data_IF_736948982802
#
_entry.id   IF_736948982802
#
_cell.length_a   1.000
_cell.length_b   1.000
_cell.length_c   1.000
_cell.angle_alpha   90.00
_cell.angle_beta   90.00
_cell.angle_gamma   90.00
#
_symmetry.space_group_name_H-M   'P 1'
#
loop_
_entity.id
_entity.type
_entity.pdbx_description
1 polymer ?
#
# COMPACT_ATOMS: atom_id res chain seq x y z
N UNK A 1 -8.62 -11.06 18.37
CA UNK A 1 -8.77 -10.26 18.56
C UNK A 1 -8.94 -8.64 18.05
N UNK A 2 -9.45 -8.08 18.42
CA UNK A 2 -9.84 -6.61 17.18
C UNK A 2 -8.78 -5.89 17.98
N UNK A 3 -8.13 -5.58 17.19
CA UNK A 3 -7.10 -4.14 17.26
C UNK A 3 -7.81 -2.93 17.18
N UNK A 4 -7.85 -2.36 18.33
CA UNK A 4 -8.84 -0.74 18.31
C UNK A 4 -7.65 -0.12 17.73
N UNK A 5 -8.41 0.44 15.86
CA UNK A 5 -7.91 1.76 15.50
C UNK A 5 -8.55 3.27 16.42
N UNK A 6 -7.10 3.11 16.56
CA UNK A 6 -7.33 4.63 17.77
C UNK A 6 -7.17 5.39 17.15
N UNK A 7 -8.45 6.32 17.15
CA UNK A 7 -8.80 7.76 15.89
C UNK A 7 -8.60 8.75 16.50
N UNK A 8 -7.09 9.04 16.22
CA UNK A 8 -6.66 10.49 15.81
C UNK A 8 -5.16 10.25 15.49
N UNK A 9 -4.77 9.73 14.54
CA UNK A 9 -3.96 9.62 13.91
C UNK A 9 -3.11 10.69 13.27
N UNK A 10 -1.91 11.62 13.70
CA UNK A 10 -1.49 13.43 13.83
C UNK A 10 -2.87 13.98 13.14
N UNK A 11 -3.31 14.83 13.91
CA UNK A 11 -4.69 15.43 13.28
C UNK A 11 -4.67 16.89 12.82
N UNK A 12 -3.34 17.26 12.75
CA UNK A 12 -2.40 17.93 11.79
C UNK A 12 -2.01 17.65 10.37
N UNK A 13 -1.49 16.55 10.42
CA UNK A 13 -1.03 15.52 8.63
C UNK A 13 -1.83 16.34 8.04
N UNK A 14 -1.63 16.68 6.65
CA UNK A 14 -2.23 16.70 5.07
C UNK A 14 -1.47 16.28 4.55
N UNK A 15 -2.13 15.09 3.28
CA UNK A 15 -1.54 14.01 2.81
C UNK A 15 -1.32 15.60 1.32
N UNK A 16 0.04 15.61 0.97
CA UNK A 16 0.66 16.26 -0.27
C UNK A 16 -0.43 16.23 -1.30
N UNK A 17 -0.59 17.69 -1.83
CA UNK A 17 -1.56 17.26 -3.17
C UNK A 17 -0.89 16.50 -4.21
N UNK A 18 -1.91 16.19 -5.15
CA UNK A 18 -1.76 15.13 -6.23
C UNK A 18 -0.56 16.01 -7.07
N UNK A 19 -0.55 17.20 -7.65
CA UNK A 19 0.02 17.67 -8.71
C UNK A 19 1.81 17.97 -7.91
N UNK A 20 1.81 17.14 -6.72
CA UNK A 20 3.58 16.46 -6.62
C UNK A 20 4.04 15.51 -7.50
N UNK A 21 3.25 14.97 -7.33
CA UNK A 21 3.62 13.40 -8.21
C UNK A 21 3.33 13.63 -9.60
N UNK A 22 4.34 12.83 -10.62
CA UNK A 22 4.46 12.93 -11.98
C UNK A 22 2.93 12.77 -12.73
N UNK A 23 3.04 13.04 -13.53
CA UNK A 23 1.89 13.14 -14.84
C UNK A 23 1.29 11.26 -15.03
N UNK A 24 2.67 10.81 -15.01
CA UNK A 24 2.61 9.27 -15.37
C UNK A 24 2.53 8.51 -14.37
N UNK A 25 2.26 8.82 -13.29
CA UNK A 25 1.64 7.85 -12.10
C UNK A 25 0.48 7.46 -12.38
N UNK A 26 -0.01 6.21 -12.53
CA UNK A 26 -1.54 6.26 -13.03
C UNK A 26 -2.55 6.54 -11.74
N UNK A 27 -2.30 6.38 -10.55
CA UNK A 27 -2.70 6.59 -9.06
C UNK A 27 -1.90 7.35 -7.81
N UNK A 28 -2.71 7.99 -7.53
CA UNK A 28 -1.83 8.86 -6.22
C UNK A 28 -1.26 7.34 -5.13
N UNK A 29 -0.43 7.80 -4.40
CA UNK A 29 -0.26 6.80 -3.58
C UNK A 29 -0.71 6.68 -2.54
N UNK A 30 -1.11 5.65 -1.81
CA UNK A 30 -2.12 4.77 -1.06
C UNK A 30 -1.71 4.26 0.05
N UNK A 31 -0.41 4.19 0.16
CA UNK A 31 0.53 3.92 1.22
C UNK A 31 1.47 4.99 1.48
N UNK A 32 1.54 5.72 2.76
CA UNK A 32 2.25 6.50 3.66
C UNK A 32 2.62 5.76 4.96
N UNK A 33 4.18 6.22 5.00
CA UNK A 33 4.87 5.97 6.18
C UNK A 33 5.50 6.69 6.81
N UNK A 34 4.81 7.23 7.73
CA UNK A 34 5.66 8.49 8.65
C UNK A 34 6.38 7.87 9.91
N UNK A 35 7.76 8.25 9.48
CA UNK A 35 9.29 7.81 10.05
C UNK A 35 9.43 8.84 10.73
N UNK A 36 9.47 8.65 12.60
CA UNK A 36 9.89 9.38 13.27
C UNK A 36 10.90 10.31 13.23
N UNK A 37 11.83 11.31 13.40
CA UNK A 37 13.19 11.70 13.69
C UNK A 37 14.23 10.62 14.22
N UNK A 38 13.63 10.11 15.53
CA UNK A 38 14.50 9.34 16.27
C UNK A 38 14.47 8.14 15.75
N UNK A 39 14.16 7.66 15.14
CA UNK A 39 14.24 6.29 14.59
C UNK A 39 15.22 6.59 13.37
N UNK A 40 15.69 7.87 12.26
CA UNK A 40 16.60 7.99 11.01
C UNK A 40 17.19 9.35 10.92
N UNK A 41 18.13 9.35 11.04
CA UNK A 41 18.74 10.81 11.15
C UNK A 41 18.77 11.65 9.19
N UNK A 42 18.08 10.95 8.79
CA UNK A 42 17.87 11.42 7.20
C UNK A 42 16.64 10.95 5.96
N UNK A 43 16.26 11.43 5.59
CA UNK A 43 14.91 11.07 4.55
C UNK A 43 15.88 9.92 4.37
N UNK A 44 16.82 10.04 3.31
CA UNK A 44 17.49 8.57 3.25
C UNK A 44 17.67 7.20 3.98
N UNK A 45 18.07 7.75 5.24
CA UNK A 45 17.37 6.85 6.51
C UNK A 45 16.56 6.11 6.65
N UNK A 46 15.14 7.19 6.78
CA UNK A 46 13.99 6.63 6.59
C UNK A 46 13.36 5.72 5.64
N UNK A 47 13.90 6.44 4.31
CA UNK A 47 13.36 5.23 3.01
C UNK A 47 14.03 3.67 3.33
N UNK A 48 15.51 3.99 3.65
CA UNK A 48 15.96 2.46 4.00
C UNK A 48 15.17 1.88 4.72
N UNK A 49 15.19 2.42 6.10
CA UNK A 49 14.39 1.69 7.21
C UNK A 49 13.21 1.24 6.84
N UNK A 50 12.28 2.13 5.92
CA UNK A 50 10.74 1.25 5.07
C UNK A 50 11.11 0.44 3.81
N UNK A 51 12.10 0.23 3.35
CA UNK A 51 12.11 -0.73 2.75
C UNK A 51 12.47 -1.67 3.39
N UNK A 52 13.35 -2.04 4.14
CA UNK A 52 13.71 -2.94 5.09
C UNK A 52 12.98 -3.75 5.81
N UNK A 53 11.56 -2.99 6.40
CA UNK A 53 10.90 -3.43 7.29
C UNK A 53 9.72 -3.81 6.13
N UNK A 54 9.82 -3.49 4.78
CA UNK A 54 9.05 -4.43 3.99
C UNK A 54 9.05 -5.28 3.97
N UNK A 55 10.46 -5.61 3.44
CA UNK A 55 11.23 -6.90 2.75
C UNK A 55 11.23 -7.92 3.86
N UNK A 56 11.63 -7.44 5.06
CA UNK A 56 11.54 -8.18 6.58
C UNK A 56 9.96 -8.73 6.61
N UNK A 57 8.82 -8.07 6.59
CA UNK A 57 7.96 -8.68 6.69
C UNK A 57 7.20 -9.21 5.55
N UNK A 58 7.23 -9.13 4.25
CA UNK A 58 6.41 -9.53 2.94
C UNK A 58 7.35 -10.14 2.31
N UNK A 59 8.64 -10.30 2.60
CA UNK A 59 9.63 -10.77 1.62
C UNK A 59 9.45 -10.63 0.23
N UNK A 60 8.84 -9.77 0.16
CA UNK A 60 9.26 -8.56 -1.31
C UNK A 60 10.91 -8.18 -1.81
N UNK A 61 10.76 -8.72 -2.84
CA UNK A 61 12.25 -8.74 -3.85
C UNK A 61 12.02 -7.16 -4.10
N UNK A 62 12.52 -6.23 -3.94
CA UNK A 62 13.02 -4.84 -4.51
C UNK A 62 13.52 -5.12 -5.68
N UNK A 63 13.19 -4.93 -6.80
CA UNK A 63 13.95 -4.26 -7.98
C UNK A 63 14.57 -2.37 -8.35
N UNK A 64 15.76 -2.84 -7.49
CA UNK A 64 16.26 -1.69 -7.35
C UNK A 64 16.95 -1.04 -8.67
N UNK A 65 16.25 -1.82 -9.75
CA UNK A 65 16.60 -1.57 -11.19
C UNK A 65 17.21 -0.07 -11.70
N UNK A 66 17.82 0.46 -11.79
CA UNK A 66 18.90 1.86 -12.52
C UNK A 66 17.62 2.02 -12.95
N UNK A 67 16.30 1.77 -13.95
CA UNK A 67 15.90 2.41 -15.14
C UNK A 67 14.73 1.42 -14.89
N UNK A 68 13.54 2.35 -14.24
CA UNK A 68 12.05 1.93 -13.77
C UNK A 68 11.76 3.65 -14.24
N UNK A 69 11.80 4.07 -14.73
CA UNK A 69 11.05 5.34 -15.22
C UNK A 69 9.38 5.30 -15.82
N UNK A 70 9.01 3.66 -15.73
CA UNK A 70 7.57 3.23 -15.64
C UNK A 70 6.77 3.64 -14.87
N UNK A 71 6.00 4.70 -15.25
CA UNK A 71 4.70 5.31 -14.41
C UNK A 71 5.24 6.19 -13.14
N UNK A 72 6.79 6.77 -13.19
CA UNK A 72 7.00 8.18 -12.81
C UNK A 72 7.59 7.76 -11.27
N UNK A 73 7.70 6.85 -10.63
CA UNK A 73 8.12 5.87 -9.51
C UNK A 73 9.57 5.98 -9.30
N UNK A 74 10.22 6.09 -8.45
CA UNK A 74 11.47 6.02 -8.15
C UNK A 74 12.30 4.63 -7.71
N UNK A 75 11.38 4.05 -7.13
CA UNK A 75 11.89 2.42 -7.04
C UNK A 75 10.36 1.52 -7.15
N UNK A 76 10.54 0.46 -7.51
CA UNK A 76 9.42 -1.06 -7.11
C UNK A 76 10.09 -2.02 -6.65
N UNK A 77 8.93 -2.49 -5.61
CA UNK A 77 8.95 -3.77 -5.01
C UNK A 77 7.85 -4.97 -5.45
N UNK A 78 7.85 -5.59 -5.57
CA UNK A 78 6.55 -7.36 -5.81
C UNK A 78 6.91 -7.98 -4.86
N UNK A 79 5.84 -8.79 -4.59
CA UNK A 79 5.76 -9.97 -4.28
C UNK A 79 4.97 -10.87 -5.00
N UNK A 80 5.67 -12.12 -5.70
CA UNK A 80 4.45 -12.68 -6.77
C UNK A 80 3.79 -13.90 -5.57
N UNK A 81 3.04 -14.82 -6.26
CA UNK A 81 2.66 -16.56 -5.69
C UNK A 81 2.15 -15.94 -4.67
N UNK A 82 1.06 -14.81 -4.43
CA UNK A 82 0.38 -14.79 -3.36
C UNK A 82 -1.13 -15.59 -3.46
N UNK A 83 -1.62 -15.90 -2.46
CA UNK A 83 -2.51 -16.98 -1.92
C UNK A 83 -2.57 -17.79 -2.47
N UNK A 84 -3.06 -19.05 -2.17
CA UNK A 84 -3.04 -20.40 -2.90
C UNK A 84 -4.39 -20.82 -3.72
N UNK A 85 -4.08 -20.97 -4.91
CA UNK A 85 -5.45 -21.24 -5.98
C UNK A 85 -6.20 -22.60 -4.91
N UNK A 86 -7.35 -22.07 -4.96
CA UNK A 86 -8.13 -22.95 -3.84
C UNK A 86 -8.59 -24.10 -4.69
N UNK A 87 -8.55 -24.96 -4.06
CA UNK A 87 -8.46 -26.51 -4.87
C UNK A 87 -10.77 -26.24 -4.25
N UNK A 88 -11.79 -26.92 -5.15
CA UNK A 88 -13.20 -26.87 -4.86
C UNK A 88 -13.55 -26.26 -6.00
N UNK A 89 -15.31 -26.15 -5.39
CA UNK A 89 -16.54 -25.63 -6.76
C UNK A 89 -15.55 -24.30 -7.36
N UNK A 90 -14.94 -22.97 -6.44
CA UNK A 90 -15.03 -22.08 -6.97
C UNK A 90 -13.43 -21.88 -7.45
N UNK A 91 -12.42 -23.04 -7.66
CA UNK A 91 -11.30 -23.04 -7.36
C UNK A 91 -10.83 -22.88 -9.05
N UNK A 92 -11.44 -22.73 -9.62
CA UNK A 92 -11.92 -22.56 -11.41
C UNK A 92 -12.08 -21.04 -11.40
N UNK A 93 -12.55 -20.40 -10.40
CA UNK A 93 -12.85 -19.03 -10.40
C UNK A 93 -11.42 -18.31 -9.80
N UNK A 94 -10.33 -18.91 -9.12
CA UNK A 94 -9.07 -18.55 -8.69
C UNK A 94 -7.89 -18.52 -9.58
N UNK A 95 -6.97 -17.62 -9.31
CA UNK A 95 -6.07 -17.35 -9.88
C UNK A 95 -4.85 -17.15 -9.20
N UNK A 96 -3.35 -16.89 -9.17
CA UNK A 96 -2.27 -16.67 -9.04
C UNK A 96 -2.33 -14.78 -8.89
N UNK A 97 -1.89 -14.17 -7.56
CA UNK A 97 -1.89 -13.22 -7.42
C UNK A 97 -0.30 -12.36 -7.19
N UNK A 98 -0.41 -11.00 -6.99
CA UNK A 98 0.39 -10.47 -6.82
C UNK A 98 0.51 -8.98 -6.47
N UNK A 99 1.46 -8.72 -5.22
CA UNK A 99 1.37 -7.10 -4.77
C UNK A 99 2.53 -6.20 -5.36
N UNK A 100 2.43 -5.09 -5.85
CA UNK A 100 3.14 -4.08 -6.41
C UNK A 100 2.84 -2.95 -5.69
N UNK A 101 4.34 -2.59 -5.17
CA UNK A 101 4.93 -0.94 -4.45
C UNK A 101 5.30 -0.31 -5.62
N UNK A 102 4.95 0.79 -5.60
CA UNK A 102 5.85 1.99 -6.24
C UNK A 102 5.63 3.44 -5.41
N UNK A 103 7.01 3.20 -5.21
CA UNK A 103 7.64 4.45 -4.12
C UNK A 103 8.16 5.89 -4.90
N UNK A 104 7.73 7.56 -4.26
CA UNK A 104 7.82 8.24 -4.51
C UNK A 104 8.63 9.45 -4.04
N UNK A 105 9.95 8.90 -3.60
CA UNK A 105 10.85 9.51 -2.61
C UNK A 105 10.97 11.30 -3.56
N UNK A 106 11.34 11.22 -4.68
CA UNK A 106 12.01 12.86 -5.31
C UNK A 106 11.34 13.68 -5.46
N UNK A 107 9.54 13.16 -5.76
CA UNK A 107 8.55 14.58 -5.03
C UNK A 107 8.48 14.54 -3.86
N UNK A 108 8.75 14.18 -2.88
CA UNK A 108 8.70 14.11 -1.12
C UNK A 108 9.74 14.72 -0.81
N UNK A 109 10.96 14.77 -1.59
CA UNK A 109 12.18 15.35 -1.05
C UNK A 109 12.57 16.64 -0.46
N UNK A 110 11.99 17.76 -1.15
CA UNK A 110 11.89 19.01 -0.60
C UNK A 110 10.93 19.49 0.41
N UNK A 111 9.84 18.36 0.56
CA UNK A 111 8.39 18.86 1.96
C UNK A 111 9.22 17.81 2.95
N UNK A 112 10.46 17.72 3.18
CA UNK A 112 10.98 16.30 4.11
C UNK A 112 12.25 16.81 4.66
N UNK A 113 11.58 16.62 6.29
CA UNK A 113 10.78 16.56 7.59
C UNK A 113 9.84 17.28 7.03
N UNK A 114 8.30 16.69 7.62
CA UNK A 114 7.09 17.70 7.94
C UNK A 114 7.09 17.51 9.66
N UNK A 115 6.72 19.02 9.89
CA UNK A 115 6.18 19.01 11.41
C UNK A 115 5.18 18.92 11.74
N UNK A 116 4.69 18.27 12.97
CA UNK A 116 3.49 18.19 12.83
C UNK A 116 3.37 18.33 14.76
N UNK A 117 2.23 17.77 15.30
CA UNK A 117 2.45 18.58 17.17
C UNK A 117 3.11 17.40 17.57
N UNK A 118 2.95 16.10 17.25
CA UNK A 118 3.60 15.00 17.92
C UNK A 118 5.34 14.97 17.60
N UNK A 119 5.82 15.81 16.88
CA UNK A 119 6.99 15.48 16.25
C UNK A 119 7.35 16.10 14.86
N UNK A 120 8.32 15.47 14.55
CA UNK A 120 9.47 15.76 13.04
C UNK A 120 9.08 14.21 12.50
N UNK A 121 8.22 13.88 11.25
CA UNK A 121 8.52 13.02 10.55
C UNK A 121 8.99 12.77 9.01
N UNK A 122 9.69 12.10 8.29
CA UNK A 122 9.97 11.57 7.37
C UNK A 122 8.84 10.75 6.50
N UNK A 123 8.34 11.29 5.64
CA UNK A 123 7.45 10.96 4.70
C UNK A 123 7.34 9.88 4.19
N UNK A 124 6.97 8.82 3.79
CA UNK A 124 7.84 7.45 2.99
C UNK A 124 6.80 7.27 1.76
N UNK A 125 6.05 7.48 0.83
CA UNK A 125 4.82 6.89 -0.02
C UNK A 125 4.81 6.09 -1.10
N UNK A 126 3.83 5.37 -1.20
CA UNK A 126 3.94 4.16 -2.02
C UNK A 126 2.51 4.02 -2.39
N UNK A 127 1.97 4.06 -4.13
CA UNK A 127 1.20 3.31 -4.65
C UNK A 127 1.23 1.42 -4.61
N UNK A 128 0.06 1.47 -3.92
CA UNK A 128 0.11 -0.19 -3.55
C UNK A 128 -0.89 -1.05 -4.54
N UNK A 129 -0.42 -2.20 -4.71
CA UNK A 129 -1.70 -2.68 -5.60
C UNK A 129 -1.41 -4.06 -5.78
N UNK A 130 -2.61 -4.86 -5.61
CA UNK A 130 -2.84 -6.58 -5.94
C UNK A 130 -4.03 -6.20 -6.73
N UNK A 131 -3.32 -7.18 -7.55
CA UNK A 131 -3.59 -8.09 -8.62
C UNK A 131 -3.30 -9.15 -9.19
N UNK A 132 -4.04 -9.38 -10.24
CA UNK A 132 -3.43 -11.12 -10.69
C UNK A 132 -2.06 -11.28 -11.29
N UNK A 133 -0.93 -12.12 -11.01
CA UNK A 133 0.18 -12.46 -11.55
C UNK A 133 0.56 -13.21 -12.30
N UNK A 134 0.17 -12.74 -13.65
CA UNK A 134 0.43 -13.03 -14.85
C UNK A 134 0.50 -12.31 -15.85
N UNK A 135 1.23 -12.04 -17.16
CA UNK A 135 1.18 -11.66 -18.39
C UNK A 135 -0.11 -11.03 -18.99
N UNK A 136 -0.67 -10.19 -19.72
CA UNK A 136 -2.28 -10.09 -20.15
C UNK A 136 -2.58 -10.44 -20.92
N UNK A 137 -1.87 -11.37 -21.30
CA UNK A 137 -2.24 -12.60 -22.48
C UNK A 137 -2.79 -14.07 -21.60
N UNK A 138 -2.13 -14.02 -20.09
CA UNK A 138 -2.35 -15.03 -19.26
C UNK A 138 -3.32 -14.51 -18.01
N UNK A 139 -3.32 -13.41 -18.30
CA UNK A 139 -4.60 -13.15 -17.36
C UNK A 139 -6.35 -13.40 -17.38
N UNK A 140 -6.81 -14.39 -16.63
CA UNK A 140 -8.15 -14.75 -16.88
C UNK A 140 -8.58 -13.77 -15.65
N UNK A 141 -8.99 -12.30 -16.34
CA UNK A 141 -9.32 -11.34 -15.29
C UNK A 141 -10.94 -11.83 -14.77
N UNK A 142 -10.71 -12.41 -13.93
CA UNK A 142 -11.89 -13.34 -13.11
C UNK A 142 -12.81 -12.19 -12.56
N UNK A 143 -14.17 -11.35 -12.76
CA UNK A 143 -14.44 -10.10 -11.81
C UNK A 143 -15.40 -11.44 -10.84
N UNK A 144 -15.24 -12.45 -10.49
CA UNK A 144 -15.93 -13.74 -9.69
C UNK A 144 -14.85 -14.44 -8.80
N UNK A 145 -13.55 -13.74 -9.26
CA UNK A 145 -12.64 -14.48 -8.08
C UNK A 145 -12.65 -13.93 -6.99
N UNK A 146 -12.96 -14.87 -5.82
CA UNK A 146 -12.63 -14.40 -4.40
C UNK A 146 -12.47 -13.57 -3.51
N UNK A 147 -10.56 -13.15 -4.42
CA UNK A 147 -9.77 -13.19 -3.70
C UNK A 147 -9.94 -11.36 -4.11
N UNK A 148 -9.27 -11.27 -5.22
CA UNK A 148 -9.64 -10.00 -6.08
C UNK A 148 -10.65 -9.43 -7.20
N UNK A 149 -11.29 -10.48 -7.17
CA UNK A 149 -12.37 -10.18 -7.41
C UNK A 149 -14.19 -8.93 -7.27
N UNK A 150 -14.62 -8.99 -8.49
CA UNK A 150 -15.78 -7.83 -7.62
C UNK A 150 -16.22 -8.45 -7.36
N UNK A 151 -16.36 -9.39 -5.83
CA UNK A 151 -17.03 -9.68 -5.10
C UNK A 151 -17.39 -9.65 -3.70
N UNK A 152 -18.52 -10.10 -2.93
CA UNK A 152 -18.34 -9.25 -1.33
C UNK A 152 -19.01 -8.02 -1.85
N UNK A 153 -18.67 -7.30 -0.92
CA UNK A 153 -18.37 -5.85 -0.67
C UNK A 153 -18.02 -4.74 -1.76
N UNK A 154 -17.34 -5.86 -2.87
CA UNK A 154 -16.80 -4.78 -3.93
C UNK A 154 -17.97 -4.97 -5.19
N UNK A 155 -18.60 -5.91 -4.45
CA UNK A 155 -19.70 -6.13 -5.42
C UNK A 155 -20.38 -5.17 -6.61
N UNK A 156 -20.54 -3.71 -5.92
CA UNK A 156 -20.81 -2.51 -6.24
C UNK A 156 -19.99 -1.62 -7.61
N UNK A 157 -18.63 -2.77 -7.69
CA UNK A 157 -17.75 -2.15 -8.69
C UNK A 157 -18.01 -2.73 -9.90
N UNK A 158 -18.74 -4.46 -10.21
CA UNK A 158 -19.08 -4.70 -11.53
C UNK A 158 -19.30 -4.30 -12.50
N UNK A 159 -18.82 -4.34 -13.74
CA UNK A 159 -19.32 -3.26 -14.44
C UNK A 159 -18.49 -2.05 -15.22
N UNK A 160 -17.67 -1.46 -13.79
CA UNK A 160 -16.86 -0.34 -14.07
C UNK A 160 -15.54 -0.68 -15.02
N UNK A 161 -14.87 0.45 -15.29
CA UNK A 161 -13.52 0.12 -15.85
C UNK A 161 -12.47 -0.39 -15.55
N UNK A 162 -11.31 -0.63 -16.05
CA UNK A 162 -10.60 -1.58 -15.36
C UNK A 162 -9.49 -0.40 -14.20
N UNK A 163 -9.90 0.92 -14.57
CA UNK A 163 -9.25 1.87 -13.66
C UNK A 163 -9.99 2.02 -12.34
N UNK A 164 -11.68 1.97 -12.23
CA UNK A 164 -12.27 2.42 -11.10
C UNK A 164 -12.12 1.09 -10.50
N UNK A 165 -11.89 0.07 -10.89
CA UNK A 165 -11.48 -1.29 -10.32
C UNK A 165 -10.41 -1.55 -9.47
N UNK A 166 -9.50 -1.12 -10.47
CA UNK A 166 -7.98 -0.80 -9.74
C UNK A 166 -7.78 0.21 -8.29
N UNK A 167 -8.42 1.08 -8.58
CA UNK A 167 -8.53 2.32 -7.93
C UNK A 167 -9.23 1.56 -6.57
N UNK A 168 -10.44 1.38 -6.59
CA UNK A 168 -11.78 0.65 -5.58
C UNK A 168 -12.04 -0.93 -5.26
N UNK A 169 -10.66 -1.58 -6.18
CA UNK A 169 -11.14 -3.43 -5.68
C UNK A 169 -9.35 -3.13 -5.00
N UNK A 170 -8.52 -3.64 -6.06
CA UNK A 170 -7.22 -3.99 -5.97
C UNK A 170 -6.30 -3.19 -5.12
N UNK A 171 -6.35 -1.58 -5.41
CA UNK A 171 -5.55 -0.41 -4.27
C UNK A 171 -5.94 -0.99 -2.69
N UNK A 172 -7.23 -1.09 -2.22
CA UNK A 172 -7.58 -1.01 -0.99
C UNK A 172 -7.13 -2.44 -0.72
N UNK A 173 -7.00 -3.81 -1.38
CA UNK A 173 -6.82 -4.82 -1.24
C UNK A 173 -5.26 -4.98 -1.20
N UNK A 174 -4.37 -4.22 -1.71
CA UNK A 174 -3.55 -3.90 -1.91
C UNK A 174 -2.67 -3.15 -0.23
N UNK A 175 -3.50 -2.70 -0.25
CA UNK A 175 -3.35 -1.53 1.34
C UNK A 175 -3.30 -2.69 2.27
N UNK A 176 -4.43 -3.53 2.38
CA UNK A 176 -4.92 -4.10 3.75
C UNK A 176 -3.74 -5.36 4.31
N UNK A 177 -3.53 -6.12 2.63
CA UNK A 177 -2.46 -6.81 2.50
C UNK A 177 -0.97 -6.34 3.44
N UNK A 178 -0.90 -4.70 2.91
CA UNK A 178 0.47 -4.76 3.30
C UNK A 178 0.47 -3.80 4.90
N UNK A 179 -0.64 -3.33 5.59
CA UNK A 179 -1.09 -3.17 6.72
C UNK A 179 -1.05 -4.29 7.29
N UNK A 180 -1.95 -5.30 7.50
CA UNK A 180 -2.34 -6.52 8.22
C UNK A 180 -2.00 -7.80 7.78
N UNK A 181 -1.25 -7.86 6.70
CA UNK A 181 -0.90 -9.36 5.83
C UNK A 181 -2.48 -10.45 5.50
N UNK A 182 -3.46 -9.22 4.94
CA UNK A 182 -4.76 -10.10 5.16
C UNK A 182 -5.00 -9.49 3.52
N UNK A 183 -6.12 -9.89 3.59
CA UNK A 183 -6.94 -9.82 1.76
C UNK A 183 -8.56 -10.14 2.20
N UNK A 184 -8.97 -9.85 2.28
CA UNK A 184 -10.75 -9.72 2.78
C UNK A 184 -10.54 -10.52 4.38
N UNK A 185 -9.47 -10.05 4.92
CA UNK A 185 -9.90 -10.02 6.69
C UNK A 185 -9.31 -12.02 6.23
N UNK A 186 -8.65 -12.02 5.48
CA UNK A 186 -7.99 -13.76 5.68
C UNK A 186 -6.49 -13.25 5.07
N UNK A 187 -5.85 -14.10 6.52
CA UNK A 187 -4.15 -14.11 6.37
C UNK A 187 -3.78 -14.58 5.09
N UNK A 188 -2.69 -13.81 4.85
CA UNK A 188 -1.84 -14.35 3.57
C UNK A 188 -0.56 -15.37 4.06
N UNK A 189 -0.15 -16.54 3.78
CA UNK A 189 0.67 -17.30 3.79
C UNK A 189 2.32 -16.79 3.66
N UNK A 190 2.91 -16.40 5.19
CA UNK A 190 4.50 -16.04 4.93
C UNK A 190 4.31 -14.71 4.47
N UNK A 191 3.14 -13.73 4.34
CA UNK A 191 3.27 -12.56 4.59
C UNK A 191 2.75 -11.83 5.58
N UNK A 192 3.81 -11.00 6.48
CA UNK A 192 3.12 -10.05 7.75
C UNK A 192 2.86 -8.62 7.33
N UNK A 193 2.17 -8.42 7.26
CA UNK A 193 1.70 -6.94 7.49
C UNK A 193 2.65 -6.18 8.36
N UNK A 194 2.59 -4.53 7.83
CA UNK A 194 3.26 -3.82 9.04
C UNK A 194 2.95 -3.78 10.32
N UNK A 195 1.58 -3.84 10.34
CA UNK A 195 1.26 -3.75 11.91
C UNK A 195 2.13 -5.11 12.91
N UNK A 196 2.96 -6.12 12.45
CA UNK A 196 3.91 -6.79 13.13
C UNK A 196 4.90 -6.09 13.73
N UNK A 197 5.49 -5.24 13.25
CA UNK A 197 6.11 -4.34 13.31
C UNK A 197 6.09 -3.66 15.11
N UNK A 198 4.77 -3.60 15.75
CA UNK A 198 4.78 -3.57 16.52
C UNK A 198 5.26 -3.91 17.80
N UNK A 199 6.24 -4.79 17.68
CA UNK A 199 6.95 -5.31 18.16
C UNK A 199 8.26 -5.06 18.60
N UNK A 200 8.76 -4.14 17.54
CA UNK A 200 9.41 -3.37 17.59
C UNK A 200 9.92 -1.81 17.77
N UNK A 201 8.30 -1.49 17.35
CA UNK A 201 8.45 0.13 16.95
C UNK A 201 7.11 0.47 17.70
N UNK A 202 6.95 1.61 18.10
CA UNK A 202 5.69 2.59 18.31
C UNK A 202 5.09 2.74 17.00
N UNK A 203 3.78 1.23 16.86
CA UNK A 203 3.41 1.50 14.92
C UNK A 203 2.18 1.81 15.70
N UNK A 204 1.64 3.19 15.20
CA UNK A 204 -0.10 3.75 14.92
C UNK A 204 -0.20 4.08 13.51
N UNK A 205 -1.44 2.67 13.17
CA UNK A 205 -2.27 3.28 11.86
C UNK A 205 -3.43 3.11 11.83
N UNK A 206 -3.58 3.97 10.81
CA UNK A 206 -4.72 5.09 10.39
C UNK A 206 -5.53 4.23 8.47
N UNK A 207 -6.57 4.05 8.28
CA UNK A 207 -7.67 3.87 7.40
C UNK A 207 -8.20 5.36 7.19
N UNK A 208 -8.14 5.38 5.41
CA UNK A 208 -9.73 6.75 5.16
C UNK A 208 -9.78 6.45 4.27
N UNK A 209 -11.07 6.65 3.56
CA UNK A 209 -11.47 7.04 2.37
C UNK A 209 -10.91 8.88 1.73
N UNK A 210 -10.81 8.98 1.21
CA UNK A 210 -10.39 10.03 0.71
C UNK A 210 -11.45 10.89 0.58
N UNK A 211 -11.87 12.48 1.11
CA UNK A 211 -12.63 13.03 0.99
C UNK A 211 -13.40 14.07 -0.19
N UNK A 212 -14.72 14.55 -0.66
CA UNK A 212 -14.95 14.57 -2.07
C UNK A 212 -14.17 15.59 -2.74
N UNK A 213 -13.46 16.50 -1.87
CA UNK A 213 -12.64 17.90 -2.08
C UNK A 213 -11.52 17.49 -2.40
N UNK A 214 -11.26 16.08 -2.44
CA UNK A 214 -9.63 15.58 -3.03
C UNK A 214 -9.82 15.33 -4.10
N UNK A 215 -10.12 15.51 -4.70
CA UNK A 215 -10.45 15.25 -6.85
C UNK A 215 -8.92 14.89 -7.14
N UNK A 216 -7.91 15.28 -6.53
CA UNK A 216 -6.64 15.12 -6.47
C UNK A 216 -6.22 13.81 -6.57
N UNK A 217 -6.56 12.76 -5.32
CA UNK A 217 -6.51 11.70 -4.71
C UNK A 217 -7.48 10.64 -5.29
N UNK A 218 -6.69 10.22 -6.64
CA UNK A 218 -7.56 8.74 -7.15
C UNK A 218 -7.66 7.55 -6.63
N UNK A 219 -6.97 7.35 -5.56
CA UNK A 219 -7.35 5.90 -4.78
C UNK A 219 -8.55 6.17 -3.95
N UNK A 220 -9.25 4.62 -3.92
CA UNK A 220 -10.52 4.68 -3.00
C UNK A 220 -10.33 4.53 -1.66
N UNK A 221 -8.56 3.75 -0.84
CA UNK A 221 -8.96 4.25 0.05
C UNK A 221 -7.03 4.67 0.80
N UNK A 222 -6.89 5.03 1.54
CA UNK A 222 -5.38 5.98 2.49
C UNK A 222 -5.01 4.88 3.42
N UNK A 223 -3.75 4.46 3.22
CA UNK A 223 -3.33 4.07 4.57
C UNK A 223 -2.02 4.95 5.42
N UNK A 224 -2.51 5.39 6.45
CA UNK A 224 -0.92 6.04 7.64
C UNK A 224 -0.35 5.27 8.19
N UNK A 225 0.77 4.90 8.05
CA UNK A 225 1.57 3.89 9.49
C UNK A 225 2.72 5.38 9.86
N UNK A 226 2.42 5.07 11.26
CA UNK A 226 3.68 5.63 11.93
C UNK A 226 4.54 4.87 12.41
N UNK A 227 5.76 5.04 12.31
CA UNK A 227 7.07 4.36 12.91
C UNK A 227 7.57 5.31 14.02
N UNK A 228 7.38 4.95 15.58
CA UNK A 228 8.00 5.73 16.51
C UNK A 228 9.08 5.04 17.43
N UNK A 229 10.14 5.83 18.11
CA UNK A 229 11.11 4.42 18.78
C UNK A 229 9.73 3.86 20.24
N UNK A 230 9.94 3.06 20.18
CA UNK A 230 9.31 2.05 21.14
C UNK A 230 9.86 2.88 22.67
N UNK A 231 8.90 3.19 23.52
CA UNK A 231 9.54 3.39 24.96
C UNK A 231 9.74 2.23 25.37
#
# INVERSE_FOLDING_TARGET
MTANANHAILADYELPPGTLFPDSAPRYPNLWVLVHESLADSYRAAITLVMEQLEACTDMYNDFGYAHAGEGCDAFARRRGLQPVRLGPDGSRSHDHCVHLRFYFAPLRAGNPVETAEGRYYQVAASVHYEVDRPQRFHPYIDECPHCGCTGEYGAYMGGTIREKNERVHDPLGLELILYGTVRGEDVIAFDGLNRLADRFEVRMAEFVPGPDRADVTTGKVGLVFLGARG
#
